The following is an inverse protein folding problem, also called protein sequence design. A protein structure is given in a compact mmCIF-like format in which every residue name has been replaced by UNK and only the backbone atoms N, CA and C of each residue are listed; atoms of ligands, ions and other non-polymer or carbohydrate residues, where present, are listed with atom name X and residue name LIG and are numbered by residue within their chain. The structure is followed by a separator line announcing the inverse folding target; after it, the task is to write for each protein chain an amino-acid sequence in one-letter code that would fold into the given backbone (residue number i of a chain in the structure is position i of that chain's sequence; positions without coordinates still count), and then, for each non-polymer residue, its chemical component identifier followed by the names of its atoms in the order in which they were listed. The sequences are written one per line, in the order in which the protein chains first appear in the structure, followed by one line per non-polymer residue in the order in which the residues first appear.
data_IF_720474085190
#
_entry.id   IF_720474085190
#
_cell.length_a   1.000
_cell.length_b   1.000
_cell.length_c   1.000
_cell.angle_alpha   90.00
_cell.angle_beta   90.00
_cell.angle_gamma   90.00
#
_symmetry.space_group_name_H-M   'P 1'
#
loop_
_entity.id
_entity.type
_entity.pdbx_description
1 polymer ?
#
# COMPACT_ATOMS: atom_id res chain seq x y z
N UNK A 1 9.07 31.81 2.15
CA UNK A 1 10.38 32.71 1.84
C UNK A 1 11.07 31.61 1.65
N UNK A 2 10.78 29.47 2.13
CA UNK A 2 12.08 28.86 2.10
C UNK A 2 12.22 28.52 0.46
N UNK A 3 10.75 28.42 -0.31
CA UNK A 3 11.24 27.87 -1.96
C UNK A 3 12.39 28.17 -2.65
N UNK A 4 12.87 29.95 -2.19
CA UNK A 4 14.27 30.18 -2.64
C UNK A 4 15.36 29.90 -2.61
N UNK A 5 15.57 29.42 -1.01
CA UNK A 5 16.42 28.54 -0.43
C UNK A 5 16.78 26.99 -1.33
N UNK A 6 15.91 26.25 -1.31
CA UNK A 6 15.97 24.87 -1.99
C UNK A 6 17.00 25.19 -3.83
N UNK A 7 16.07 26.05 -4.43
CA UNK A 7 16.96 26.02 -5.12
C UNK A 7 17.60 26.87 -5.87
N UNK A 8 18.40 27.36 -4.72
CA UNK A 8 19.71 27.98 -4.61
C UNK A 8 20.74 26.97 -4.32
N UNK A 9 20.49 26.36 -3.31
CA UNK A 9 21.36 24.92 -3.43
C UNK A 9 21.82 24.19 -4.23
N UNK A 10 20.46 23.88 -4.96
CA UNK A 10 20.73 22.85 -6.36
C UNK A 10 21.31 23.52 -7.63
N UNK A 11 21.09 25.05 -7.56
CA UNK A 11 22.15 26.01 -8.52
C UNK A 11 23.72 25.99 -8.12
N UNK A 12 23.67 26.00 -6.88
CA UNK A 12 25.32 25.86 -6.32
C UNK A 12 25.86 24.50 -6.47
N UNK A 13 25.35 23.18 -6.11
CA UNK A 13 25.75 21.96 -6.71
C UNK A 13 26.17 21.87 -7.90
N UNK A 14 25.40 22.27 -8.79
CA UNK A 14 25.50 22.20 -10.48
C UNK A 14 26.69 22.90 -10.84
N UNK A 15 26.96 24.42 -9.94
CA UNK A 15 28.13 25.19 -10.54
C UNK A 15 29.43 23.89 -9.84
N UNK A 16 29.42 23.98 -8.28
CA UNK A 16 30.48 23.18 -7.97
C UNK A 16 30.83 22.12 -8.77
N UNK A 17 30.00 21.22 -9.52
CA UNK A 17 30.18 20.03 -10.19
C UNK A 17 30.72 20.46 -11.33
N UNK A 18 30.15 21.56 -11.88
CA UNK A 18 30.98 22.52 -13.52
C UNK A 18 32.21 22.52 -12.84
N UNK A 19 32.78 23.88 -11.84
CA UNK A 19 34.14 23.98 -11.57
C UNK A 19 34.84 22.83 -11.06
N UNK A 20 34.26 21.85 -10.20
CA UNK A 20 35.37 20.35 -10.21
C UNK A 20 35.33 20.03 -11.45
N UNK A 21 34.87 19.79 -12.88
CA UNK A 21 34.92 19.29 -13.76
C UNK A 21 35.62 19.77 -14.76
N UNK A 22 35.36 21.06 -14.56
CA UNK A 22 36.77 22.06 -15.52
C UNK A 22 38.41 22.58 -14.83
N UNK A 23 38.19 22.04 -13.20
CA UNK A 23 39.41 22.01 -12.67
C UNK A 23 40.25 20.64 -12.84
N UNK A 24 39.93 19.43 -13.52
CA UNK A 24 40.24 18.01 -13.51
C UNK A 24 40.44 18.16 -15.40
N UNK A 25 39.86 18.89 -15.78
CA UNK A 25 39.68 19.21 -17.73
C UNK A 25 41.15 20.13 -17.87
N UNK A 26 41.79 20.28 -17.02
CA UNK A 26 43.05 21.01 -17.65
C UNK A 26 44.63 20.17 -17.88
N UNK A 27 44.21 19.20 -18.14
CA UNK A 27 45.20 18.06 -18.27
C UNK A 27 44.41 17.28 -19.56
N UNK A 28 43.33 17.03 -19.58
CA UNK A 28 42.20 16.01 -20.52
C UNK A 28 42.62 16.89 -21.78
N UNK A 29 42.63 15.66 -23.14
CA UNK A 29 42.54 16.13 -24.43
C UNK A 29 40.98 16.24 -24.43
N UNK A 30 41.10 17.46 -25.40
CA UNK A 30 39.33 18.15 -25.90
C UNK A 30 38.10 17.13 -26.26
N UNK A 31 38.80 15.66 -26.63
CA UNK A 31 37.72 14.97 -26.83
C UNK A 31 36.96 14.10 -26.14
N UNK A 32 37.20 13.94 -24.95
CA UNK A 32 36.56 13.06 -24.05
C UNK A 32 34.85 13.87 -23.38
N UNK A 33 35.30 15.28 -23.60
CA UNK A 33 33.80 16.12 -22.82
C UNK A 33 32.54 15.63 -23.89
N UNK A 34 32.60 15.62 -25.12
CA UNK A 34 31.08 14.96 -25.97
C UNK A 34 30.97 13.24 -25.47
N UNK A 35 31.83 12.77 -25.45
CA UNK A 35 31.56 11.40 -24.45
C UNK A 35 30.57 11.35 -23.61
N UNK A 36 30.97 12.56 -22.82
CA UNK A 36 29.75 12.19 -21.16
C UNK A 36 28.75 13.04 -21.66
N UNK A 37 28.73 13.97 -22.46
CA UNK A 37 27.71 14.76 -22.40
C UNK A 37 26.19 13.86 -22.73
N UNK A 38 26.20 13.10 -23.53
CA UNK A 38 25.02 11.92 -23.11
C UNK A 38 24.67 11.66 -21.74
N UNK A 39 25.43 11.19 -21.12
CA UNK A 39 25.65 10.57 -19.91
C UNK A 39 24.65 11.43 -18.68
N UNK A 40 25.55 12.88 -18.98
CA UNK A 40 25.26 13.99 -18.04
C UNK A 40 23.99 14.23 -18.17
N UNK A 41 23.44 14.37 -19.08
CA UNK A 41 22.21 14.47 -19.94
C UNK A 41 21.10 13.92 -19.68
N UNK A 42 21.90 12.38 -20.03
CA UNK A 42 20.52 11.42 -19.15
C UNK A 42 20.78 11.42 -17.69
N UNK A 43 21.59 11.49 -17.25
CA UNK A 43 21.26 11.14 -15.77
C UNK A 43 20.82 13.23 -15.01
N UNK A 44 20.98 13.82 -15.83
CA UNK A 44 20.19 15.30 -15.75
C UNK A 44 18.27 15.09 -16.32
N UNK A 45 18.53 14.16 -17.29
CA UNK A 45 17.03 13.80 -17.31
C UNK A 45 16.10 13.04 -16.28
N UNK A 46 17.15 11.78 -15.84
CA UNK A 46 16.88 11.26 -15.17
C UNK A 46 16.24 11.96 -13.45
N UNK A 47 17.12 13.04 -13.53
CA UNK A 47 16.63 13.98 -12.35
C UNK A 47 15.26 15.32 -12.41
N UNK A 48 14.52 14.48 -13.24
CA UNK A 48 13.01 15.25 -13.62
C UNK A 48 13.08 15.60 -12.32
N UNK A 49 12.36 16.85 -11.78
CA UNK A 49 11.80 16.89 -10.52
C UNK A 49 10.34 15.74 -10.26
N UNK A 50 10.94 15.09 -9.54
CA UNK A 50 10.57 14.12 -8.64
C UNK A 50 9.46 14.58 -7.75
N UNK A 51 8.67 16.27 -8.36
CA UNK A 51 7.68 16.70 -7.51
C UNK A 51 6.78 15.84 -7.05
N UNK A 52 6.81 15.30 -5.90
CA UNK A 52 5.21 14.27 -5.79
C UNK A 52 4.16 15.32 -5.99
N UNK A 53 3.49 15.03 -6.60
CA UNK A 53 2.12 15.26 -7.28
C UNK A 53 1.37 15.23 -6.06
N UNK A 54 1.02 15.96 -4.88
CA UNK A 54 -0.01 16.10 -4.32
C UNK A 54 -1.22 15.78 -4.93
N UNK A 55 -1.97 14.88 -4.25
CA UNK A 55 -3.49 14.16 -5.14
C UNK A 55 -4.64 15.28 -5.02
N UNK A 56 -5.21 15.67 -5.42
CA UNK A 56 -6.29 16.75 -5.04
C UNK A 56 -7.02 16.22 -4.00
N UNK A 57 -7.69 14.90 -4.39
CA UNK A 57 -8.66 14.18 -3.08
C UNK A 57 -7.85 12.68 -3.14
N UNK A 58 -8.20 11.81 -2.08
CA UNK A 58 -7.93 10.55 -2.11
C UNK A 58 -9.11 9.95 -1.79
N UNK A 59 -9.18 8.42 -2.38
CA UNK A 59 -10.16 7.76 -1.87
C UNK A 59 -9.56 6.52 -2.36
N UNK A 60 -10.72 5.56 -1.25
CA UNK A 60 -10.50 4.00 -0.84
C UNK A 60 -10.53 2.78 -0.93
N UNK A 61 -10.57 2.20 -1.54
CA UNK A 61 -10.91 0.73 -1.46
C UNK A 61 -10.44 -0.60 -1.10
N UNK A 62 -10.92 -1.04 -0.10
CA UNK A 62 -10.58 -1.92 0.74
C UNK A 62 -11.77 -2.90 1.54
N UNK A 63 -11.06 -3.77 1.92
CA UNK A 63 -12.05 -4.72 3.09
C UNK A 63 -12.06 -3.93 4.32
N UNK A 64 -11.82 -4.87 5.58
CA UNK A 64 -12.13 -4.54 7.33
C UNK A 64 -11.14 -3.84 7.08
N UNK A 65 -9.87 -3.87 6.82
CA UNK A 65 -8.53 -3.23 7.42
C UNK A 65 -9.08 -1.99 6.32
N UNK A 66 -9.26 -1.63 5.27
CA UNK A 66 -9.28 -0.51 4.75
C UNK A 66 -10.84 0.28 5.16
N UNK A 67 -11.55 -0.29 6.11
CA UNK A 67 -13.35 0.31 6.64
C UNK A 67 -12.30 0.96 8.04
N UNK A 68 -11.52 0.46 8.36
CA UNK A 68 -11.10 0.52 9.85
C UNK A 68 -11.51 -0.46 11.34
N UNK A 69 -11.94 -1.85 10.82
CA UNK A 69 -12.72 -2.14 11.66
C UNK A 69 -12.11 -2.61 13.17
N UNK A 70 -12.76 -2.52 13.55
CA UNK A 70 -11.94 -2.67 15.45
C UNK A 70 -10.68 -1.68 15.56
N UNK A 71 -10.58 -0.66 14.87
CA UNK A 71 -9.25 -0.46 15.00
C UNK A 71 -8.77 0.46 16.43
N UNK A 72 -9.91 1.41 17.53
CA UNK A 72 -10.07 1.32 18.78
C UNK A 72 -10.29 0.89 19.54
N UNK A 73 -10.32 -0.80 19.52
CA UNK A 73 -10.65 -1.90 19.93
C UNK A 73 -12.10 -2.38 20.26
N UNK A 74 -12.98 -1.66 19.91
CA UNK A 74 -14.52 -2.04 19.47
C UNK A 74 -15.05 -2.65 18.18
N UNK A 75 -14.93 -3.90 18.82
CA UNK A 75 -15.63 -4.95 17.82
C UNK A 75 -16.56 -4.96 16.77
N UNK A 76 -16.57 -4.71 15.79
CA UNK A 76 -17.78 -4.77 14.42
C UNK A 76 -18.18 -3.14 14.60
N UNK A 77 -17.09 -2.40 14.95
CA UNK A 77 -17.17 -0.67 14.51
C UNK A 77 -16.00 -0.64 13.39
N UNK A 78 -16.41 0.27 12.67
CA UNK A 78 -15.71 0.71 11.21
C UNK A 78 -15.42 1.93 11.59
N UNK A 79 -13.51 2.76 11.68
CA UNK A 79 -13.38 3.47 12.24
C UNK A 79 -12.68 4.75 11.01
N UNK A 80 -13.63 5.19 10.02
CA UNK A 80 -13.07 5.41 9.14
C UNK A 80 -12.20 6.84 9.25
N UNK A 81 -11.81 7.33 10.35
CA UNK A 81 -11.35 8.39 10.88
C UNK A 81 -9.90 8.10 11.17
N UNK A 82 -9.67 6.93 11.24
CA UNK A 82 -8.50 5.66 12.16
C UNK A 82 -7.70 5.17 10.94
N UNK A 83 -8.13 4.93 10.24
CA UNK A 83 -7.39 4.00 8.78
C UNK A 83 -6.10 4.81 8.26
N UNK A 84 -5.68 4.04 7.89
CA UNK A 84 -4.14 4.10 7.48
C UNK A 84 -3.53 5.31 6.36
N UNK A 85 -5.40 5.19 5.28
CA UNK A 85 -5.14 6.12 3.57
C UNK A 85 -5.50 7.22 3.84
N UNK A 86 -7.45 6.69 4.21
CA UNK A 86 -8.03 8.28 4.11
C UNK A 86 -8.13 9.10 5.62
N UNK A 87 -7.69 8.20 6.75
CA UNK A 87 -7.99 8.29 8.12
C UNK A 87 -7.79 10.13 8.56
N UNK A 88 -8.76 10.60 9.30
CA UNK A 88 -7.86 12.06 9.93
C UNK A 88 -8.60 11.98 11.07
N UNK A 89 -7.43 12.29 11.52
CA UNK A 89 -7.95 12.46 13.28
C UNK A 89 -6.98 12.41 14.13
N UNK A 90 -7.11 14.11 14.59
CA UNK A 90 -5.99 14.75 15.00
C UNK A 90 -5.61 14.47 16.95
N UNK A 91 -6.36 13.38 17.06
CA UNK A 91 -6.23 13.05 18.84
C UNK A 91 -6.01 11.10 18.78
N UNK A 92 -5.58 11.13 17.47
CA UNK A 92 -5.24 9.03 17.16
C UNK A 92 -3.68 9.46 17.36
N UNK A 93 -3.19 8.11 16.98
CA UNK A 93 -2.16 7.70 16.47
C UNK A 93 -1.85 7.29 15.48
N UNK A 94 -2.53 7.38 14.39
CA UNK A 94 -2.79 7.16 12.95
C UNK A 94 -2.00 8.55 12.38
N UNK A 95 -1.05 8.65 11.75
CA UNK A 95 -0.35 9.61 10.47
C UNK A 95 -1.24 8.94 9.47
N UNK A 96 -1.78 9.02 8.47
CA UNK A 96 -2.56 8.56 7.73
C UNK A 96 -2.09 9.07 6.27
N UNK A 97 -1.92 8.41 5.07
CA UNK A 97 -1.34 8.85 3.82
C UNK A 97 -2.34 10.53 3.36
N UNK A 98 -3.55 10.56 4.43
CA UNK A 98 -3.92 11.88 3.85
C UNK A 98 -3.64 12.94 4.45
N UNK A 99 -3.30 12.53 5.77
CA UNK A 99 -2.70 13.28 6.72
C UNK A 99 -1.06 14.04 6.19
N UNK A 100 -0.64 12.73 5.80
CA UNK A 100 1.03 13.05 6.01
C UNK A 100 0.84 13.85 4.22
N UNK A 101 0.22 13.81 3.15
CA UNK A 101 -0.39 14.92 2.34
C UNK A 101 -0.50 16.27 2.83
N UNK A 102 -1.34 16.11 3.40
CA UNK A 102 -1.90 17.75 4.70
C UNK A 102 -0.41 18.15 4.78
N UNK A 103 0.12 17.52 5.30
CA UNK A 103 1.56 18.32 5.67
C UNK A 103 2.58 18.08 5.20
N UNK A 104 2.53 18.19 3.83
CA UNK A 104 3.18 18.70 2.44
C UNK A 104 3.44 20.12 1.78
N UNK A 105 2.88 21.28 2.77
CA UNK A 105 3.14 22.20 1.93
C UNK A 105 2.11 22.48 0.78
N UNK A 106 1.18 21.48 0.22
CA UNK A 106 0.57 21.24 -0.81
C UNK A 106 -0.84 21.69 -0.98
N UNK A 107 -1.06 22.44 0.21
CA UNK A 107 -2.53 21.79 1.07
C UNK A 107 -3.69 22.63 1.16
N UNK A 108 -3.96 23.64 0.75
CA UNK A 108 -5.19 24.48 0.95
C UNK A 108 -6.49 23.65 0.21
N UNK A 109 -6.08 22.23 0.13
CA UNK A 109 -7.52 21.16 -0.67
C UNK A 109 -7.76 20.68 0.34
N UNK A 110 -7.23 19.81 1.67
CA UNK A 110 -7.89 19.19 2.35
C UNK A 110 -9.28 20.32 3.70
N UNK A 111 -8.65 21.72 3.36
CA UNK A 111 -9.58 22.45 3.70
C UNK A 111 -11.23 22.36 3.27
N UNK A 112 -11.30 21.68 1.96
CA UNK A 112 -12.75 21.65 1.55
C UNK A 112 -12.93 20.65 1.09
N UNK A 113 -12.15 19.13 1.61
CA UNK A 113 -12.70 17.90 1.83
C UNK A 113 -12.56 17.49 3.24
N UNK A 114 -13.13 17.57 4.24
CA UNK A 114 -13.25 16.54 5.31
C UNK A 114 -12.93 15.41 5.11
N UNK A 115 -11.76 14.57 5.64
CA UNK A 115 -11.58 13.51 5.37
C UNK A 115 -12.11 12.46 6.38
N UNK A 116 -13.12 13.13 6.92
CA UNK A 116 -13.77 12.58 7.88
C UNK A 116 -15.07 12.04 6.79
N UNK A 117 -15.38 12.61 5.73
CA UNK A 117 -16.26 12.40 4.96
C UNK A 117 -15.99 10.81 4.62
N UNK A 118 -17.47 10.13 5.02
CA UNK A 118 -17.44 8.99 4.76
C UNK A 118 -17.52 8.15 3.03
N UNK A 119 -18.21 9.56 2.26
CA UNK A 119 -18.54 9.21 0.80
C UNK A 119 -16.43 9.03 0.18
N UNK A 120 -15.51 9.22 0.61
CA UNK A 120 -14.30 8.78 0.14
C UNK A 120 -13.59 7.57 0.61
N UNK A 121 -14.45 6.83 1.58
CA UNK A 121 -13.81 5.48 1.90
C UNK A 121 -14.65 4.31 1.68
N UNK A 122 -14.81 3.88 0.19
CA UNK A 122 -15.62 2.94 -0.41
C UNK A 122 -15.09 1.31 0.45
N UNK A 123 -14.34 1.28 1.64
CA UNK A 123 -13.49 -0.21 1.80
C UNK A 123 -15.13 -0.36 2.41
N UNK A 124 -15.29 -2.01 2.59
CA UNK A 124 -16.22 -2.54 3.16
C UNK A 124 -15.55 -4.08 3.48
N UNK A 125 -16.16 -3.91 5.46
CA UNK A 125 -15.73 -5.35 5.68
C UNK A 125 -16.47 -6.43 5.20
N UNK A 126 -15.31 -7.13 5.36
CA UNK A 126 -15.50 -8.78 4.69
C UNK A 126 -15.40 -8.65 3.01
N UNK A 127 -14.90 -7.53 2.60
CA UNK A 127 -15.10 -7.62 1.15
C UNK A 127 -13.96 -8.55 0.28
N UNK A 128 -14.01 -9.06 -0.62
CA UNK A 128 -12.78 -9.85 -1.72
C UNK A 128 -12.62 -9.12 -2.85
N UNK A 129 -11.96 -9.75 -3.79
CA UNK A 129 -11.64 -9.03 -5.03
C UNK A 129 -12.97 -8.78 -5.68
N UNK A 130 -13.94 -9.68 -5.69
CA UNK A 130 -15.20 -9.80 -6.60
C UNK A 130 -15.86 -8.54 -6.39
N UNK A 131 -15.53 -7.85 -5.44
CA UNK A 131 -16.41 -6.54 -4.81
C UNK A 131 -15.74 -5.15 -5.25
N UNK A 132 -14.44 -5.13 -5.97
CA UNK A 132 -13.69 -4.19 -6.60
C UNK A 132 -13.99 -3.36 -7.59
N UNK A 133 -15.29 -4.43 -8.47
CA UNK A 133 -15.78 -3.52 -9.58
C UNK A 133 -16.87 -2.88 -8.98
N UNK A 134 -17.94 -3.09 -7.92
CA UNK A 134 -18.61 -2.60 -7.34
C UNK A 134 -18.13 -1.21 -6.60
N UNK A 135 -16.97 -1.44 -5.83
CA UNK A 135 -16.62 -0.09 -5.27
C UNK A 135 -16.10 1.08 -6.24
N UNK A 136 -14.76 0.12 -6.84
CA UNK A 136 -14.65 1.72 -8.63
C UNK A 136 -15.70 2.31 -8.86
N UNK A 137 -17.14 1.52 -8.95
CA UNK A 137 -17.66 2.36 -9.69
C UNK A 137 -18.25 3.17 -8.49
N UNK A 138 -18.50 3.00 -7.22
CA UNK A 138 -18.80 3.79 -6.24
C UNK A 138 -18.22 5.18 -6.24
N UNK A 139 -16.45 5.10 -6.26
CA UNK A 139 -15.48 5.87 -6.47
C UNK A 139 -16.19 6.85 -7.60
N UNK A 140 -15.98 6.17 -9.07
CA UNK A 140 -16.48 7.10 -10.03
C UNK A 140 -17.86 7.67 -9.91
N UNK A 141 -18.61 8.02 -9.18
CA UNK A 141 -20.13 7.96 -8.71
C UNK A 141 -19.87 9.16 -8.42
N UNK A 142 -19.09 8.77 -7.29
CA UNK A 142 -18.67 10.35 -6.27
C UNK A 142 -17.88 10.96 -6.26
N UNK A 143 -16.50 10.89 -6.72
CA UNK A 143 -15.81 11.69 -7.72
C UNK A 143 -16.65 12.20 -8.86
N UNK A 144 -17.59 12.14 -9.57
CA UNK A 144 -17.71 12.69 -10.77
C UNK A 144 -18.76 13.53 -10.01
N UNK A 145 -19.62 13.64 -8.77
CA UNK A 145 -20.72 14.50 -8.50
C UNK A 145 -20.59 15.10 -7.20
N UNK A 146 -19.02 14.77 -6.25
CA UNK A 146 -19.14 15.19 -4.95
C UNK A 146 -17.47 16.21 -4.63
N UNK A 147 -16.32 15.98 -5.89
CA UNK A 147 -15.35 16.30 -5.71
C UNK A 147 -15.60 17.76 -7.06
N UNK A 148 -14.62 19.08 -6.38
CA UNK A 148 -15.06 20.17 -6.95
C UNK A 148 -14.25 19.75 -8.71
N UNK A 149 -13.39 19.20 -8.88
CA UNK A 149 -12.75 19.12 -10.38
C UNK A 149 -13.64 17.80 -10.71
N UNK A 150 -14.45 17.08 -10.29
CA UNK A 150 -15.50 15.85 -10.77
C UNK A 150 -14.56 14.60 -11.35
N UNK A 151 -13.32 14.65 -10.40
CA UNK A 151 -11.93 13.55 -10.65
C UNK A 151 -11.66 13.19 -9.33
N UNK A 152 -11.39 11.55 -9.10
CA UNK A 152 -10.30 11.42 -8.05
C UNK A 152 -8.54 11.88 -8.14
N UNK A 153 -7.89 12.04 -7.48
CA UNK A 153 -6.93 12.57 -7.58
C UNK A 153 -5.88 11.01 -6.93
N UNK A 154 -6.71 10.67 -6.14
CA UNK A 154 -5.54 9.22 -5.93
C UNK A 154 -6.85 8.08 -5.49
N UNK A 155 -6.41 7.32 -5.48
CA UNK A 155 -7.25 5.90 -5.21
C UNK A 155 -5.98 5.01 -4.34
N UNK A 156 -6.56 4.43 -3.33
CA UNK A 156 -5.38 3.17 -3.20
C UNK A 156 -6.44 2.17 -2.37
N UNK A 157 -5.72 1.18 -2.66
CA UNK A 157 -6.35 -0.01 -2.47
C UNK A 157 -5.52 -1.54 -2.09
N UNK A 158 -6.16 -1.84 -1.05
CA UNK A 158 -5.93 -2.80 -0.28
C UNK A 158 -7.07 -3.84 0.12
N UNK A 159 -7.09 -5.01 -0.80
CA UNK A 159 -8.25 -5.57 -1.02
C UNK A 159 -7.59 -6.97 -1.53
N UNK A 160 -8.05 -8.33 -1.10
CA UNK A 160 -8.20 -9.53 -1.59
C UNK A 160 -7.72 -10.28 -0.12
N UNK A 161 -7.62 -9.69 1.01
CA UNK A 161 -7.27 -10.07 2.44
C UNK A 161 -8.17 -11.32 2.67
N UNK A 162 -9.37 -11.14 2.69
CA UNK A 162 -10.63 -11.70 2.37
C UNK A 162 -10.79 -13.29 1.64
N UNK A 163 -9.85 -12.94 0.24
CA UNK A 163 -9.72 -13.62 -0.90
C UNK A 163 -8.79 -15.44 -0.22
N UNK A 164 -8.03 -14.54 0.50
CA UNK A 164 -6.39 -15.52 0.93
C UNK A 164 -6.69 -16.31 2.58
N UNK A 165 -7.70 -15.23 2.95
CA UNK A 165 -8.23 -15.47 4.65
C UNK A 165 -9.25 -16.36 4.92
N UNK A 166 -8.88 -17.98 3.60
CA UNK A 166 -10.11 -19.38 3.65
C UNK A 166 -9.91 -20.04 4.97
N UNK A 167 -10.93 -20.97 5.30
CA UNK A 167 -10.73 -21.68 6.14
C UNK A 167 -10.09 -23.05 5.65
N UNK A 168 -9.56 -23.49 4.46
CA UNK A 168 -8.58 -24.19 4.20
C UNK A 168 -7.84 -23.46 2.60
N UNK A 169 -7.05 -24.18 2.50
CA UNK A 169 -6.39 -23.65 1.07
C UNK A 169 -6.95 -23.62 -0.21
N UNK A 170 -8.13 -25.08 -0.07
CA UNK A 170 -8.63 -25.65 -1.20
C UNK A 170 -10.05 -24.24 -1.31
N UNK A 171 -10.04 -23.84 0.04
CA UNK A 171 -11.31 -22.56 -0.14
C UNK A 171 -10.80 -20.93 -0.62
N UNK A 172 -9.34 -20.98 -0.69
CA UNK A 172 -9.43 -19.59 -1.07
C UNK A 172 -9.61 -19.29 -2.62
N UNK A 173 -9.75 -18.12 -2.75
CA UNK A 173 -10.41 -17.51 -3.97
C UNK A 173 -9.36 -18.30 -4.82
N UNK A 174 -10.49 -18.79 -6.21
CA UNK A 174 -9.19 -19.42 -7.56
C UNK A 174 -8.56 -18.02 -7.93
N UNK A 175 -6.85 -18.00 -8.40
CA UNK A 175 -6.39 -17.18 -8.66
C UNK A 175 -6.65 -16.64 -10.22
N UNK A 176 -7.45 -17.72 -11.23
CA UNK A 176 -8.06 -16.92 -12.16
C UNK A 176 -9.21 -15.74 -12.33
N UNK A 177 -10.12 -16.62 -11.25
CA UNK A 177 -11.29 -15.80 -10.60
C UNK A 177 -10.93 -14.63 -10.23
N UNK A 178 -9.63 -14.60 -9.25
CA UNK A 178 -9.30 -12.92 -8.73
C UNK A 178 -8.13 -12.23 -9.69
N UNK A 179 -7.77 -13.06 -10.22
CA UNK A 179 -7.48 -12.00 -11.71
C UNK A 179 -8.57 -11.26 -12.34
N UNK A 180 -9.39 -12.23 -12.62
CA UNK A 180 -10.50 -11.83 -13.47
C UNK A 180 -11.39 -10.86 -13.04
N UNK A 181 -11.88 -10.73 -11.37
CA UNK A 181 -12.25 -9.94 -10.60
C UNK A 181 -11.22 -8.58 -10.47
N UNK A 182 -9.99 -8.78 -10.38
CA UNK A 182 -9.03 -7.72 -10.41
C UNK A 182 -9.29 -6.85 -11.53
N UNK A 183 -9.02 -7.70 -12.75
CA UNK A 183 -9.07 -6.80 -13.82
C UNK A 183 -10.44 -6.15 -14.36
N UNK A 184 -11.55 -6.33 -13.66
CA UNK A 184 -13.08 -5.85 -13.88
C UNK A 184 -12.72 -4.37 -13.23
N UNK A 185 -12.59 -4.48 -11.93
CA UNK A 185 -12.31 -3.42 -11.29
C UNK A 185 -11.35 -2.40 -11.77
N UNK A 186 -9.99 -2.72 -12.35
CA UNK A 186 -9.24 -1.52 -13.04
C UNK A 186 -9.33 -1.09 -14.17
N UNK A 187 -10.92 -1.97 -14.96
CA UNK A 187 -11.31 -1.65 -15.91
C UNK A 187 -12.46 -0.44 -15.61
N UNK A 188 -13.08 -0.46 -14.69
CA UNK A 188 -13.65 0.74 -14.13
C UNK A 188 -13.33 1.87 -14.29
N UNK A 189 -12.38 1.82 -13.32
CA UNK A 189 -10.96 2.88 -13.08
C UNK A 189 -10.49 3.70 -14.53
N UNK A 190 -9.88 2.37 -15.20
CA UNK A 190 -9.46 2.95 -16.41
C UNK A 190 -10.20 3.72 -17.61
N UNK A 191 -11.61 3.18 -18.02
CA UNK A 191 -12.75 3.73 -18.54
C UNK A 191 -13.47 4.79 -18.59
N UNK A 192 -13.22 5.65 -17.10
CA UNK A 192 -14.06 6.61 -16.74
C UNK A 192 -12.96 7.35 -16.76
N UNK A 193 -13.61 9.07 -17.38
CA UNK A 193 -12.90 9.99 -17.42
C UNK A 193 -12.80 10.45 -15.62
N UNK A 194 -13.40 10.23 -14.62
CA UNK A 194 -13.01 10.61 -13.23
C UNK A 194 -12.37 9.64 -12.40
N UNK A 195 -11.80 8.96 -12.86
CA UNK A 195 -10.54 8.23 -12.60
C UNK A 195 -9.24 7.59 -13.44
N UNK A 196 -9.76 7.82 -14.96
CA UNK A 196 -8.23 6.77 -15.21
C UNK A 196 -7.34 7.99 -15.68
N UNK A 197 -7.35 8.96 -15.34
CA UNK A 197 -5.93 10.34 -14.99
C UNK A 197 -5.42 9.98 -12.90
N UNK A 198 -5.93 9.43 -12.01
CA UNK A 198 -5.67 9.27 -11.07
C UNK A 198 -4.48 8.66 -10.35
N UNK A 199 -4.03 8.95 -9.41
CA UNK A 199 -2.92 7.90 -9.04
C UNK A 199 -3.23 6.67 -8.46
N UNK A 200 -3.08 5.43 -9.08
CA UNK A 200 -3.96 4.29 -8.63
C UNK A 200 -2.45 3.92 -7.74
N UNK A 201 -3.03 3.15 -6.49
CA UNK A 201 -2.23 2.72 -5.59
C UNK A 201 -2.71 1.51 -4.84
N UNK A 202 -2.00 0.28 -5.64
CA UNK A 202 -2.54 -0.95 -5.22
C UNK A 202 -1.50 -1.61 -4.74
N UNK A 203 -2.10 -2.26 -2.62
CA UNK A 203 -0.89 -2.35 -2.21
C UNK A 203 -0.65 -3.82 -2.24
N UNK A 204 -0.02 -4.51 -1.74
CA UNK A 204 -0.06 -5.82 -1.73
C UNK A 204 -0.57 -6.79 -0.90
N UNK A 205 -1.25 -7.89 -0.89
CA UNK A 205 -1.48 -8.32 0.10
C UNK A 205 -0.90 -8.88 1.70
N UNK A 206 -1.01 -7.97 2.71
CA UNK A 206 0.46 -8.54 3.53
C UNK A 206 0.21 -9.98 4.00
N UNK A 207 1.38 -10.49 4.53
CA UNK A 207 1.81 -11.57 4.95
C UNK A 207 0.73 -12.12 6.53
N UNK A 208 -0.30 -12.75 6.02
CA UNK A 208 -1.12 -13.53 7.14
C UNK A 208 -0.75 -13.99 8.27
N UNK A 209 0.53 -14.61 7.69
CA UNK A 209 1.73 -15.25 9.14
C UNK A 209 1.93 -14.41 9.84
N UNK A 210 2.19 -13.37 9.64
CA UNK A 210 2.46 -12.46 11.14
C UNK A 210 1.22 -12.20 11.87
N UNK A 211 0.43 -11.80 11.55
CA UNK A 211 -1.14 -11.61 12.50
C UNK A 211 -0.83 -13.09 13.45
N UNK A 212 -0.59 -14.30 12.93
CA UNK A 212 -0.48 -15.58 14.26
C UNK A 212 0.45 -15.23 14.90
N UNK A 213 1.63 -14.85 14.19
CA UNK A 213 3.16 -14.57 14.92
C UNK A 213 3.10 -13.38 15.97
N UNK A 214 2.01 -12.53 15.68
CA UNK A 214 1.69 -11.62 16.45
C UNK A 214 0.93 -12.32 18.37
N UNK A 215 0.04 -12.99 17.37
CA UNK A 215 -0.66 -13.24 18.79
C UNK A 215 -0.84 -14.48 19.13
N UNK A 216 -0.49 -15.72 18.92
CA UNK A 216 -0.74 -16.86 19.29
C UNK A 216 0.03 -17.13 20.47
N UNK A 217 0.82 -16.44 21.21
CA UNK A 217 1.01 -16.93 22.96
C UNK A 217 -0.17 -15.71 23.76
N UNK A 218 -1.06 -15.31 22.77
CA UNK A 218 -2.47 -14.54 23.78
C UNK A 218 -3.30 -15.95 23.87
N UNK A 219 -3.55 -16.33 24.95
CA UNK A 219 -4.31 -16.92 25.20
C UNK A 219 -5.84 -17.05 25.24
N UNK A 220 -6.36 -16.11 25.10
CA UNK A 220 -7.64 -15.20 24.71
C UNK A 220 -7.64 -15.13 22.98
N UNK A 221 -7.01 -14.97 22.42
CA UNK A 221 -6.27 -14.52 21.24
C UNK A 221 -6.99 -16.14 20.27
N UNK A 222 -5.91 -17.33 21.19
CA UNK A 222 -6.16 -18.64 20.63
C UNK A 222 -7.53 -19.18 20.58
N UNK A 223 -7.45 -19.46 21.83
CA UNK A 223 -8.68 -20.18 22.34
C UNK A 223 -10.48 -19.75 22.23
N UNK A 224 -10.37 -18.45 22.15
CA UNK A 224 -11.57 -18.03 22.27
C UNK A 224 -11.92 -17.37 21.19
N UNK A 225 -11.05 -16.41 20.69
CA UNK A 225 -11.72 -15.58 19.09
C UNK A 225 -11.38 -16.33 18.25
N UNK A 226 -9.88 -17.22 17.65
CA UNK A 226 -9.48 -17.39 16.37
C UNK A 226 -10.50 -18.68 16.27
N UNK A 227 -10.94 -19.51 17.25
CA UNK A 227 -11.85 -20.63 16.11
C UNK A 227 -13.28 -19.98 15.37
N UNK A 228 -13.79 -18.46 15.76
CA UNK A 228 -14.69 -17.96 15.17
C UNK A 228 -14.18 -16.90 13.95
N UNK A 229 -12.89 -17.15 13.60
CA UNK A 229 -12.68 -15.98 12.16
C UNK A 229 -12.33 -16.49 11.19
N UNK A 230 -12.40 -15.81 10.43
CA UNK A 230 -12.33 -16.55 8.79
C UNK A 230 -10.84 -17.56 8.56
N UNK A 231 -9.99 -16.80 8.91
CA UNK A 231 -8.39 -17.63 9.15
C UNK A 231 -8.60 -18.72 10.08
N UNK A 232 -9.40 -19.23 10.72
CA UNK A 232 -9.40 -20.19 11.61
C UNK A 232 -8.41 -21.17 11.72
N UNK A 233 -8.31 -22.14 10.55
CA UNK A 233 -7.08 -23.12 10.41
C UNK A 233 -5.76 -22.60 10.27
N UNK A 234 -5.61 -21.28 9.72
CA UNK A 234 -4.45 -20.75 9.77
C UNK A 234 -3.68 -21.19 10.64
N UNK A 235 -4.85 -19.66 11.91
CA UNK A 235 -4.64 -19.13 12.90
C UNK A 235 -4.45 -20.59 14.15
N UNK A 236 -4.74 -21.66 13.98
CA UNK A 236 -5.13 -22.44 15.09
C UNK A 236 -4.09 -23.18 15.41
N UNK A 237 -4.00 -23.41 16.64
CA UNK A 237 -2.59 -24.65 16.97
C UNK A 237 -1.22 -23.83 16.98
N UNK A 238 -0.54 -23.39 18.46
CA UNK A 238 0.10 -22.49 18.41
C UNK A 238 1.77 -23.62 18.75
N UNK A 239 1.81 -25.14 18.51
CA UNK A 239 2.10 -25.59 19.26
C UNK A 239 3.49 -26.17 18.34
N UNK A 240 3.43 -25.67 17.03
CA UNK A 240 4.15 -25.72 15.84
C UNK A 240 4.87 -24.85 16.04
N UNK A 241 6.61 -24.97 16.27
CA UNK A 241 7.91 -24.21 16.42
C UNK A 241 8.32 -23.38 14.73
N UNK A 242 6.95 -22.71 14.36
CA UNK A 242 6.61 -21.82 13.25
C UNK A 242 7.21 -20.78 12.70
N UNK A 243 7.40 -20.12 14.16
CA UNK A 243 7.74 -18.60 14.51
C UNK A 243 8.47 -17.82 13.41
N UNK A 244 10.29 -18.48 13.57
CA UNK A 244 11.19 -17.60 12.80
C UNK A 244 11.23 -18.50 11.66
N UNK A 245 10.13 -19.46 11.13
CA UNK A 245 10.63 -19.85 9.90
C UNK A 245 10.49 -19.67 8.56
N UNK A 246 9.34 -18.67 8.72
CA UNK A 246 8.64 -18.18 7.64
C UNK A 246 9.30 -17.04 7.15
N UNK A 247 10.50 -16.48 5.85
CA UNK A 247 11.14 -15.39 5.57
C UNK A 247 10.67 -14.75 4.38
N UNK A 248 10.53 -13.94 3.87
CA UNK A 248 10.26 -13.81 2.23
C UNK A 248 11.28 -13.91 1.43
N UNK A 249 12.76 -14.04 2.01
CA UNK A 249 14.01 -14.49 1.10
C UNK A 249 14.24 -16.29 1.30
N UNK A 250 13.41 -17.11 1.82
CA UNK A 250 13.09 -18.85 1.62
C UNK A 250 12.62 -18.67 0.28
N UNK A 251 14.14 -19.18 -0.35
CA UNK A 251 13.96 -19.40 -1.76
C UNK A 251 12.90 -20.66 -1.89
N UNK A 252 12.00 -21.03 -2.85
CA UNK A 252 11.50 -21.89 -3.53
C UNK A 252 11.04 -23.08 -2.79
N UNK A 253 10.79 -23.01 -1.61
CA UNK A 253 10.30 -23.89 -0.52
C UNK A 253 8.44 -24.28 -0.84
N UNK A 254 8.09 -25.26 -2.24
CA UNK A 254 6.73 -25.46 -2.46
C UNK A 254 6.81 -26.64 -1.24
N UNK A 255 5.94 -25.87 -0.37
CA UNK A 255 5.15 -26.29 0.67
C UNK A 255 3.66 -26.75 0.09
N UNK A 256 3.66 -28.35 -0.04
CA UNK A 256 2.58 -28.71 -0.07
C UNK A 256 2.05 -29.79 0.60
N UNK A 257 1.01 -29.54 0.77
CA UNK A 257 -0.28 -30.04 1.68
C UNK A 257 -0.50 -29.87 2.88
N UNK A 258 -1.76 -30.45 3.74
CA UNK A 258 -2.30 -30.24 5.12
C UNK A 258 -1.69 -30.62 5.82
N UNK A 259 -0.65 -31.30 5.97
CA UNK A 259 0.29 -32.20 7.18
C UNK A 259 0.47 -31.60 8.09
N UNK A 260 0.52 -30.62 8.60
CA UNK A 260 0.54 -29.90 10.24
C UNK A 260 0.40 -28.49 10.08
N UNK A 261 -0.26 -27.97 10.85
CA UNK A 261 -1.07 -26.06 10.82
C UNK A 261 0.71 -25.43 11.03
N UNK A 262 1.88 -25.73 10.80
CA UNK A 262 3.24 -25.25 10.76
C UNK A 262 3.00 -25.48 9.09
N UNK A 263 3.08 -26.69 8.27
CA UNK A 263 3.37 -26.81 6.80
C UNK A 263 2.01 -25.90 6.13
N UNK A 264 0.82 -25.93 6.62
CA UNK A 264 -0.36 -25.03 6.34
C UNK A 264 -0.21 -23.34 6.17
N UNK A 265 -0.01 -22.94 7.22
CA UNK A 265 0.59 -21.44 7.50
C UNK A 265 1.60 -20.86 6.63
N UNK A 266 2.58 -21.85 6.05
CA UNK A 266 3.59 -21.67 5.67
C UNK A 266 3.39 -21.66 3.84
N UNK A 267 2.40 -22.52 3.36
CA UNK A 267 2.23 -22.70 2.11
C UNK A 267 0.59 -21.57 1.75
N UNK A 268 0.06 -21.15 2.89
CA UNK A 268 -0.57 -19.89 2.77
C UNK A 268 -0.07 -18.71 2.49
N UNK A 269 1.06 -18.93 3.34
CA UNK A 269 2.26 -17.66 3.31
C UNK A 269 2.97 -17.78 1.76
N UNK A 270 3.13 -18.72 1.02
CA UNK A 270 4.12 -18.77 -0.07
C UNK A 270 3.11 -18.37 -1.04
N UNK A 271 1.48 -19.08 -1.10
CA UNK A 271 0.77 -18.76 -1.99
C UNK A 271 -0.15 -17.30 -1.93
N UNK A 272 0.78 -16.37 -1.01
CA UNK A 272 0.16 -15.19 -1.23
C UNK A 272 1.66 -14.56 -2.18
N UNK A 273 2.18 -14.70 -1.43
CA UNK A 273 3.91 -14.41 -2.42
C UNK A 273 3.78 -14.48 -3.67
N UNK A 274 3.77 -15.94 -3.92
CA UNK A 274 4.28 -16.57 -5.39
C UNK A 274 3.16 -16.15 -6.23
N UNK A 275 1.52 -16.17 -5.84
CA UNK A 275 0.50 -16.17 -6.46
C UNK A 275 -0.29 -15.65 -6.68
N UNK A 276 -0.76 -14.43 -5.33
CA UNK A 276 -1.68 -13.66 -5.56
C UNK A 276 -0.81 -12.18 -5.65
N UNK A 277 -0.05 -11.92 -4.47
CA UNK A 277 0.36 -10.73 -5.21
C UNK A 277 1.47 -10.54 -6.36
N UNK A 278 1.91 -11.67 -6.88
CA UNK A 278 2.52 -11.16 -8.18
C UNK A 278 0.86 -10.85 -9.24
N UNK A 279 -0.05 -11.64 -9.10
CA UNK A 279 -1.35 -11.32 -10.03
C UNK A 279 -1.31 -9.43 -9.97
N UNK A 280 -1.58 -9.21 -8.95
CA UNK A 280 -1.68 -7.97 -8.13
C UNK A 280 -0.51 -6.95 -9.49
N UNK A 281 0.90 -7.51 -9.28
CA UNK A 281 1.55 -6.55 -9.78
C UNK A 281 1.56 -6.45 -10.91
N UNK A 282 1.35 -7.53 -11.54
CA UNK A 282 2.02 -8.00 -13.16
C UNK A 282 0.59 -7.54 -13.94
N UNK A 283 -0.67 -7.97 -13.20
CA UNK A 283 -1.60 -7.16 -13.77
C UNK A 283 -1.66 -5.44 -13.71
N UNK A 284 -1.35 -5.22 -13.00
CA UNK A 284 -1.20 -3.67 -12.58
C UNK A 284 -0.34 -3.07 -13.80
N UNK A 285 0.47 -3.46 -14.07
CA UNK A 285 2.05 -3.32 -14.89
C UNK A 285 1.43 -3.55 -16.27
N UNK A 286 0.76 -4.19 -16.45
CA UNK A 286 0.12 -4.39 -18.07
C UNK A 286 -0.86 -2.88 -18.48
N UNK A 287 -1.58 -2.94 -17.45
CA UNK A 287 -2.75 -1.56 -17.41
C UNK A 287 -1.62 -0.49 -17.54
N UNK A 288 -0.20 -0.65 -17.25
CA UNK A 288 0.30 1.08 -17.45
C UNK A 288 1.17 0.78 -18.90
N UNK A 289 1.76 -0.41 -18.91
CA UNK A 289 1.99 -0.34 -20.24
C UNK A 289 1.28 -0.51 -21.34
N UNK A 290 -0.02 -0.63 -21.58
CA UNK A 290 -1.23 -0.45 -22.35
C UNK A 290 -1.77 1.02 -21.99
N UNK A 291 -1.16 2.11 -21.44
CA UNK A 291 -1.73 3.39 -20.89
C UNK A 291 -2.62 3.89 -20.49
N UNK A 292 -3.24 2.39 -20.22
CA UNK A 292 -4.92 2.60 -19.45
C UNK A 292 -4.97 3.02 -18.08
N UNK A 293 -4.10 3.03 -17.43
CA UNK A 293 -3.76 3.69 -15.98
C UNK A 293 -2.25 4.15 -15.49
N UNK A 294 -2.05 4.66 -16.63
CA UNK A 294 -0.11 4.99 -16.25
C UNK A 294 -0.05 5.81 -15.62
N UNK A 295 -0.59 6.34 -14.50
CA UNK A 295 0.27 6.66 -13.08
C UNK A 295 -0.55 5.42 -12.26
N UNK A 296 -0.34 4.30 -12.28
CA UNK A 296 -0.66 3.42 -10.97
C UNK A 296 0.55 2.72 -10.52
N UNK A 297 0.54 2.06 -9.50
CA UNK A 297 1.77 1.86 -8.28
C UNK A 297 1.65 0.68 -7.74
N UNK A 298 2.15 -0.33 -7.60
CA UNK A 298 2.16 -1.46 -7.06
C UNK A 298 2.92 -1.62 -5.46
N UNK A 299 2.91 -1.26 -4.38
CA UNK A 299 3.20 -0.79 -3.22
C UNK A 299 3.10 -2.24 -2.42
N UNK A 300 4.69 -2.94 -2.71
CA UNK A 300 4.85 -4.00 -1.78
C UNK A 300 4.61 -4.30 -0.06
N UNK A 301 3.95 -4.60 0.59
CA UNK A 301 3.72 -4.30 1.77
C UNK A 301 3.94 -5.75 2.54
N UNK A 302 4.06 -6.86 1.86
CA UNK A 302 4.30 -8.02 1.92
C UNK A 302 4.82 -8.05 3.00
N UNK A 303 5.91 -8.09 3.34
CA UNK A 303 7.61 -8.43 4.17
C UNK A 303 7.06 -7.03 5.73
N UNK A 304 5.56 -6.95 5.98
CA UNK A 304 5.66 -5.85 6.85
C UNK A 304 5.44 -6.68 8.05
N UNK A 305 6.17 -6.66 9.13
CA UNK A 305 6.13 -7.46 10.51
C UNK A 305 5.14 -6.99 11.20
N UNK A 306 3.61 -7.62 11.64
CA UNK A 306 3.02 -6.82 12.71
C UNK A 306 3.49 -8.00 14.22
N UNK A 307 3.73 -6.76 15.22
CA UNK A 307 3.64 -7.29 16.26
C UNK A 307 2.61 -7.55 16.68
N UNK A 308 2.71 -7.64 18.15
CA UNK A 308 1.45 -7.73 19.33
C UNK A 308 0.83 -6.59 19.18
N UNK A 309 1.49 -5.24 19.74
CA UNK A 309 0.97 -4.04 20.07
C UNK A 309 0.01 -3.33 18.25
N UNK A 310 0.74 -4.39 17.28
CA UNK A 310 -0.58 -4.03 15.89
C UNK A 310 -1.24 -4.22 15.54
N UNK A 311 -2.03 -5.70 16.29
CA UNK A 311 -2.89 -6.52 16.12
C UNK A 311 -3.86 -6.27 17.49
N UNK A 312 -5.20 -6.19 17.13
CA UNK A 312 -6.03 -5.14 18.21
C UNK A 312 -5.91 -6.55 19.12
N UNK A 313 -6.66 -5.97 20.28
CA UNK A 313 -7.06 -7.22 21.68
C UNK A 313 -8.24 -7.79 21.34
N UNK A 314 -9.43 -7.05 21.47
CA UNK A 314 -10.51 -6.73 21.12
C UNK A 314 -10.58 -8.30 19.88
N UNK A 315 -10.75 -8.60 18.85
CA UNK A 315 -10.81 -9.65 17.86
C UNK A 315 -9.98 -10.28 17.63
N UNK A 316 -8.02 -9.93 18.16
CA UNK A 316 -7.14 -10.59 17.46
C UNK A 316 -7.08 -11.01 16.36
N UNK A 317 -7.98 -10.19 15.39
CA UNK A 317 -7.57 -10.40 14.34
C UNK A 317 -7.23 -8.96 13.12
N UNK A 318 -8.05 -8.05 13.51
CA UNK A 318 -7.85 -6.46 12.42
C UNK A 318 -6.49 -6.24 13.16
N UNK A 319 -5.72 -4.66 12.15
CA UNK A 319 -5.11 -3.64 13.28
C UNK A 319 -5.54 -3.13 14.02
N UNK A 320 -4.73 -2.53 14.79
CA UNK A 320 -5.03 -1.82 16.01
C UNK A 320 -4.42 -0.55 15.72
N UNK A 321 -4.69 0.68 15.97
CA UNK A 321 -4.41 2.13 15.50
C UNK A 321 -2.89 1.98 15.57
N UNK A 322 -1.79 1.23 16.29
CA UNK A 322 -0.44 0.92 15.76
C UNK A 322 -0.62 0.13 14.58
N UNK A 323 -1.41 -0.72 14.29
CA UNK A 323 -1.29 -1.56 13.05
C UNK A 323 -1.11 -0.69 12.16
N UNK A 324 -2.58 0.46 11.94
CA UNK A 324 -2.87 1.30 10.64
C UNK A 324 -1.55 2.29 10.71
N UNK A 325 -1.25 3.00 12.28
CA UNK A 325 0.06 3.56 11.89
C UNK A 325 1.50 2.97 11.20
N UNK A 326 1.84 1.80 11.44
CA UNK A 326 2.54 0.74 11.03
C UNK A 326 2.11 0.87 9.46
N UNK A 327 1.34 0.19 8.59
CA UNK A 327 0.63 0.61 7.43
C UNK A 327 0.52 1.99 6.90
N UNK A 328 0.28 2.90 7.12
CA UNK A 328 0.37 3.71 6.83
C UNK A 328 2.18 4.42 6.50
N UNK A 329 2.94 4.00 7.75
CA UNK A 329 4.55 4.58 7.36
C UNK A 329 5.21 3.74 6.64
N UNK A 330 4.91 2.28 6.51
CA UNK A 330 4.76 1.46 5.14
C UNK A 330 4.76 1.77 3.71
N UNK A 331 3.41 2.07 3.59
CA UNK A 331 3.04 2.46 2.32
C UNK A 331 3.64 4.10 1.90
N UNK A 332 3.80 4.85 2.74
CA UNK A 332 4.47 6.28 2.05
C UNK A 332 5.75 6.12 1.74
N UNK A 333 7.08 5.18 2.81
CA UNK A 333 7.73 4.99 2.61
C UNK A 333 8.01 4.15 1.61
N UNK A 334 7.24 3.13 1.07
CA UNK A 334 7.69 2.29 -0.14
C UNK A 334 6.88 2.87 -1.35
N UNK A 335 6.11 3.81 -1.26
CA UNK A 335 5.53 4.74 -2.47
C UNK A 335 6.68 5.54 -3.20
N UNK A 336 6.68 6.35 -4.33
CA UNK A 336 6.77 7.11 -4.73
C UNK A 336 7.76 8.71 -3.99
N UNK A 337 6.85 8.89 -3.22
CA UNK A 337 6.69 10.24 -2.22
C UNK A 337 7.70 9.83 -0.80
N UNK A 338 8.09 8.17 -0.51
CA UNK A 338 8.55 8.46 0.49
C UNK A 338 10.49 8.33 0.12
N UNK A 339 10.67 8.52 -1.55
CA UNK A 339 12.14 7.96 -1.65
C UNK A 339 12.65 9.40 -1.28
N UNK A 340 12.30 10.43 -1.03
CA UNK A 340 13.33 11.82 -0.68
C UNK A 340 12.79 11.77 1.10
N UNK A 341 11.85 11.15 1.50
CA UNK A 341 11.15 11.65 3.01
C UNK A 341 12.67 11.01 3.86
N UNK A 342 13.44 11.63 4.55
CA UNK A 342 14.27 11.71 5.21
C UNK A 342 13.79 9.93 6.69
N UNK A 343 12.35 10.47 6.83
CA UNK A 343 11.81 9.63 8.30
C UNK A 343 11.81 8.05 7.74
N UNK A 344 12.00 7.89 6.17
CA UNK A 344 11.65 6.68 5.50
C UNK A 344 13.33 5.50 5.67
N UNK A 345 14.10 6.33 6.02
CA UNK A 345 15.45 5.64 5.85
C UNK A 345 15.87 4.53 7.17
N UNK A 346 16.15 3.01 6.51
CA UNK A 346 16.03 2.06 7.34
C UNK A 346 17.31 2.26 8.36
#
# INVERSE_FOLDING_TARGET
MQLSQIKLSKLILIFLLFFVASAQLSNAQETDILDFLPAILAAAALNTDNDVVVPLNQFNIGDSIGEGEAADGTIGEAHHETVWSTGYNASDTVYSLNERFENSDALSYYENNDARDPDLNHAISGAVMADFAVQATEIVATASSSTPSGTAGMVTILLGNNDVCAPSLDTMTNPVLFEEHYRAGLDVLANSAATSSSSIHVSSIPAIYWLWNAKYTNFKCRLIIWPFVPCENLLDNPSDDCANSVSRLEPDTIYQGDGTNCIRRKTFHARIRDIYNPILRDVLQEYRDDNKLSNAYFIDIFDVQFGDSHVNNGDCFHPSEAGHALLSGEEWCRAQWGLDDLTCAP
#
